data_IF_493034781351
#
_entry.id   IF_493034781351
#
_cell.length_a   1.000
_cell.length_b   1.000
_cell.length_c   1.000
_cell.angle_alpha   90.00
_cell.angle_beta   90.00
_cell.angle_gamma   90.00
#
_symmetry.space_group_name_H-M   'P 1'
#
loop_
_entity.id
_entity.type
_entity.pdbx_description
1 polymer ?
#
# COMPACT_ATOMS: atom_id res chain seq x y z
N UNK A 1 -39.56 20.49 -6.98
CA UNK A 1 -38.91 19.81 -5.45
C UNK A 1 -37.34 18.86 -6.56
N UNK A 2 -36.51 19.70 -5.69
CA UNK A 2 -35.17 19.52 -6.41
C UNK A 2 -34.67 18.51 -5.83
N UNK A 3 -34.39 17.59 -6.48
CA UNK A 3 -33.40 16.15 -6.21
C UNK A 3 -32.45 16.57 -5.64
N UNK A 4 -32.07 16.58 -4.54
CA UNK A 4 -30.60 16.64 -3.74
C UNK A 4 -29.66 15.53 -3.83
N UNK A 5 -29.56 15.89 -4.97
CA UNK A 5 -27.80 14.85 -5.26
C UNK A 5 -26.93 15.40 -4.17
N UNK A 6 -27.11 14.28 -3.38
CA UNK A 6 -25.91 14.44 -2.46
C UNK A 6 -24.78 13.79 -2.57
N UNK A 7 -23.68 14.88 -2.79
CA UNK A 7 -22.88 14.82 -3.51
C UNK A 7 -21.64 13.72 -2.77
N UNK A 8 -21.60 12.37 -3.54
CA UNK A 8 -20.83 11.62 -3.64
C UNK A 8 -19.19 11.95 -3.65
N UNK A 9 -18.80 12.35 -2.15
CA UNK A 9 -17.72 12.45 -3.14
C UNK A 9 -17.16 11.72 -3.60
N UNK A 10 -15.93 11.88 -4.57
CA UNK A 10 -15.09 11.37 -5.49
C UNK A 10 -14.86 9.86 -5.13
N UNK A 11 -14.76 9.09 -5.78
CA UNK A 11 -14.52 7.23 -6.03
C UNK A 11 -13.26 7.61 -4.77
N UNK A 12 -11.85 8.42 -5.29
CA UNK A 12 -10.90 8.79 -4.39
C UNK A 12 -11.47 9.06 -3.21
N UNK A 13 -12.28 9.89 -2.41
CA UNK A 13 -12.23 10.19 -1.02
C UNK A 13 -13.36 9.26 -0.31
N UNK A 14 -13.82 8.17 -0.72
CA UNK A 14 -14.29 6.92 -0.09
C UNK A 14 -13.30 6.13 0.11
N UNK A 15 -12.57 6.06 -1.05
CA UNK A 15 -11.07 4.81 -1.07
C UNK A 15 -10.38 5.25 -0.23
N UNK A 16 -9.53 6.55 0.00
CA UNK A 16 -8.79 7.28 1.04
C UNK A 16 -8.55 6.82 2.54
N UNK A 17 -9.67 6.87 3.10
CA UNK A 17 -10.19 6.77 4.57
C UNK A 17 -9.55 5.30 4.41
N UNK A 18 -10.21 3.81 4.00
CA UNK A 18 -9.83 3.02 4.27
C UNK A 18 -8.93 2.49 3.44
N UNK A 19 -7.69 2.96 2.40
CA UNK A 19 -6.22 2.68 2.61
C UNK A 19 -5.59 3.44 3.66
N UNK A 20 -5.78 4.76 4.49
CA UNK A 20 -4.76 5.28 5.29
C UNK A 20 -5.20 4.36 6.56
N UNK A 21 -6.31 3.37 6.80
CA UNK A 21 -6.25 2.94 7.91
C UNK A 21 -5.67 1.39 7.52
N UNK A 22 -6.00 0.75 6.39
CA UNK A 22 -5.23 -0.42 6.03
C UNK A 22 -3.60 -0.27 5.84
N UNK A 23 -3.10 0.41 4.86
CA UNK A 23 -1.72 0.22 5.23
C UNK A 23 -1.09 0.07 5.94
N UNK A 24 -0.83 1.28 7.07
CA UNK A 24 -0.44 0.97 8.39
C UNK A 24 -0.38 -0.39 9.14
N UNK A 25 -1.43 -0.87 9.07
CA UNK A 25 -1.39 -2.09 9.59
C UNK A 25 -1.05 -2.99 9.01
N UNK A 26 -1.00 -3.19 7.48
CA UNK A 26 -0.21 -4.03 6.45
C UNK A 26 1.55 -3.77 7.06
N UNK A 27 1.78 -2.78 6.80
CA UNK A 27 3.52 -2.58 7.17
C UNK A 27 3.95 -3.12 8.45
N UNK A 28 2.89 -2.74 9.43
CA UNK A 28 3.20 -3.17 10.85
C UNK A 28 3.55 -5.24 10.58
N UNK A 29 2.43 -5.53 10.04
CA UNK A 29 2.21 -6.82 9.74
C UNK A 29 3.57 -7.56 8.99
N UNK A 30 3.90 -6.46 8.22
CA UNK A 30 5.66 -7.23 7.14
C UNK A 30 6.71 -6.72 8.14
N UNK A 31 6.56 -6.16 9.00
CA UNK A 31 7.50 -5.80 10.32
C UNK A 31 7.78 -6.75 11.05
N UNK A 32 6.94 -7.80 11.60
CA UNK A 32 6.87 -9.13 12.35
C UNK A 32 7.22 -9.98 11.68
N UNK A 33 6.94 -10.28 10.59
CA UNK A 33 7.48 -11.07 9.50
C UNK A 33 9.23 -11.39 10.09
N UNK A 34 9.65 -12.30 9.77
CA UNK A 34 11.51 -12.79 9.69
C UNK A 34 11.41 -12.85 8.25
N UNK A 35 13.03 -11.57 8.35
CA UNK A 35 13.18 -11.52 6.90
C UNK A 35 13.42 -12.95 6.04
N UNK A 36 14.12 -13.87 6.66
CA UNK A 36 14.29 -15.37 6.08
C UNK A 36 12.98 -16.23 6.34
N UNK A 37 11.55 -15.88 6.46
CA UNK A 37 10.78 -16.60 7.23
C UNK A 37 9.86 -17.04 5.93
N UNK A 38 9.00 -17.38 6.39
CA UNK A 38 7.94 -18.44 4.72
C UNK A 38 7.26 -17.54 3.86
N UNK A 39 8.28 -17.36 2.53
CA UNK A 39 7.89 -16.43 1.71
C UNK A 39 6.37 -16.22 1.57
N UNK A 40 5.81 -17.39 1.31
CA UNK A 40 4.19 -17.42 1.04
C UNK A 40 3.22 -16.10 2.44
N UNK A 41 3.80 -16.07 3.46
CA UNK A 41 3.35 -15.19 4.46
C UNK A 41 3.64 -13.46 4.28
N UNK A 42 4.60 -13.43 3.77
CA UNK A 42 5.00 -12.13 2.75
C UNK A 42 4.92 -11.80 1.82
N UNK A 43 4.72 -12.46 1.14
CA UNK A 43 4.05 -12.50 -0.29
C UNK A 43 2.52 -12.32 -0.11
N UNK A 44 1.31 -12.64 0.66
CA UNK A 44 0.60 -12.35 1.06
C UNK A 44 0.14 -11.01 1.91
N UNK A 45 0.68 -10.85 2.15
CA UNK A 45 0.67 -9.18 2.53
C UNK A 45 1.11 -8.01 1.99
N UNK A 46 2.33 -8.09 1.47
CA UNK A 46 2.58 -7.72 -0.25
C UNK A 46 1.69 -7.22 -1.56
N UNK A 47 1.11 -8.62 -1.21
CA UNK A 47 0.02 -8.72 -2.56
C UNK A 47 -1.04 -8.09 -2.23
N UNK A 48 -1.76 -7.78 -0.93
CA UNK A 48 -2.64 -6.90 -0.12
C UNK A 48 -2.65 -5.42 -0.69
N UNK A 49 -1.67 -5.63 -0.25
CA UNK A 49 -0.52 -3.88 -0.13
C UNK A 49 -0.21 -2.99 -1.66
N UNK A 50 0.05 -3.81 -2.72
CA UNK A 50 0.25 -3.99 -4.48
C UNK A 50 -1.50 -3.69 -4.41
N UNK A 51 -2.67 -4.22 -4.03
CA UNK A 51 -3.48 -4.21 -4.55
C UNK A 51 -4.47 -2.59 -3.88
N UNK A 52 -4.45 -2.66 -2.74
CA UNK A 52 -4.57 -1.17 -1.99
C UNK A 52 -3.96 0.13 -2.58
N UNK A 53 -2.31 -0.14 -3.02
CA UNK A 53 -1.70 1.00 -4.00
C UNK A 53 -2.11 1.24 -4.95
N UNK A 54 -2.66 -0.26 -5.83
CA UNK A 54 -2.82 0.01 -7.44
C UNK A 54 -4.45 0.88 -7.58
N UNK A 55 -5.73 0.94 -6.31
CA UNK A 55 -6.48 1.33 -6.26
C UNK A 55 -6.18 2.68 -6.10
N UNK A 56 -5.16 3.16 -5.34
CA UNK A 56 -5.59 4.25 -4.95
C UNK A 56 -4.24 5.80 -5.83
N UNK A 57 -3.77 4.50 -6.91
CA UNK A 57 -2.55 5.26 -7.66
C UNK A 57 -1.50 5.66 -6.71
N UNK A 58 -1.26 4.98 -6.03
CA UNK A 58 0.29 4.97 -5.17
C UNK A 58 1.35 4.74 -6.09
N UNK A 59 1.82 5.23 -6.60
CA UNK A 59 2.98 4.56 -8.07
C UNK A 59 3.82 3.70 -6.98
N UNK A 60 4.49 4.21 -6.35
CA UNK A 60 6.11 4.55 -5.79
C UNK A 60 5.68 2.81 -4.94
N UNK A 61 4.63 3.08 -4.18
CA UNK A 61 4.45 1.63 -3.09
C UNK A 61 3.97 0.32 -4.37
N UNK A 62 3.03 0.60 -5.32
CA UNK A 62 2.86 0.07 -6.05
C UNK A 62 4.15 -0.93 -6.79
N UNK A 63 4.87 -0.23 -7.27
CA UNK A 63 6.43 -0.71 -7.69
C UNK A 63 6.85 -1.37 -6.68
N UNK A 64 6.84 -0.93 -5.72
CA UNK A 64 7.73 -1.85 -4.52
C UNK A 64 6.80 -2.92 -3.91
N UNK A 65 6.70 -3.30 -3.97
CA UNK A 65 5.41 -3.91 -3.51
C UNK A 65 5.28 -5.33 -4.96
N UNK A 66 5.01 -4.47 -6.19
CA UNK A 66 5.10 -5.32 -7.37
C UNK A 66 6.39 -6.13 -7.19
N UNK A 67 7.87 -5.59 -7.08
CA UNK A 67 9.14 -6.36 -6.50
C UNK A 67 9.20 -7.13 -6.03
N UNK A 68 8.62 -6.45 -4.76
CA UNK A 68 8.32 -7.57 -3.62
C UNK A 68 7.78 -9.09 -3.89
N UNK A 69 6.99 -8.93 -4.29
CA UNK A 69 6.63 -10.14 -4.72
C UNK A 69 6.93 -11.03 -6.05
N UNK A 70 7.44 -10.33 -6.88
CA UNK A 70 8.67 -10.98 -7.58
C UNK A 70 10.12 -11.62 -7.10
N UNK A 71 10.49 -11.06 -6.09
CA UNK A 71 11.27 -11.70 -4.94
C UNK A 71 10.69 -12.95 -4.48
N UNK A 72 9.57 -12.78 -3.88
CA UNK A 72 8.70 -14.14 -3.23
C UNK A 72 8.81 -15.11 -4.31
N UNK A 73 8.49 -14.83 -5.14
CA UNK A 73 8.17 -16.19 -6.08
C UNK A 73 9.38 -16.30 -6.62
N UNK A 74 10.66 -16.01 -5.97
CA UNK A 74 12.27 -16.74 -6.77
C UNK A 74 12.37 -15.74 -8.39
N UNK A 75 11.30 -14.65 -8.64
CA UNK A 75 11.65 -14.28 -10.13
C UNK A 75 11.61 -12.57 -9.74
N UNK A 76 12.26 -11.98 -8.70
CA UNK A 76 12.41 -10.51 -8.73
C UNK A 76 14.15 -10.94 -8.71
N UNK A 77 14.55 -9.48 -9.23
CA UNK A 77 16.17 -9.20 -9.45
C UNK A 77 17.07 -8.09 -8.59
N UNK A 78 16.51 -7.56 -7.83
CA UNK A 78 16.80 -6.43 -7.30
C UNK A 78 16.39 -6.23 -5.71
N UNK A 79 15.48 -6.86 -4.85
CA UNK A 79 14.90 -6.51 -3.87
C UNK A 79 15.07 -7.63 -2.81
N UNK A 80 16.11 -6.85 -1.94
CA UNK A 80 16.30 -7.79 -0.63
C UNK A 80 15.11 -7.39 0.33
N UNK A 81 14.18 -8.64 0.77
CA UNK A 81 13.30 -8.27 1.66
C UNK A 81 13.73 -7.54 2.81
N UNK A 82 14.61 -7.58 3.59
CA UNK A 82 15.24 -6.89 4.71
C UNK A 82 14.58 -5.12 3.97
N UNK A 83 14.61 -4.65 5.71
CA UNK A 83 14.48 -3.14 5.16
C UNK A 83 13.21 -2.87 4.45
N UNK A 84 12.11 -3.73 3.46
CA UNK A 84 11.23 -3.23 2.32
C UNK A 84 9.86 -2.33 2.98
N UNK A 85 9.88 -2.94 4.77
CA UNK A 85 8.79 -2.69 5.33
C UNK A 85 9.11 -0.70 5.70
N UNK A 86 10.35 -0.47 6.13
CA UNK A 86 10.56 0.57 5.84
C UNK A 86 10.51 1.84 5.11
N UNK A 87 10.70 1.07 3.97
CA UNK A 87 10.66 1.89 2.51
C UNK A 87 9.19 1.88 2.15
N UNK A 88 8.41 0.67 2.56
CA UNK A 88 7.12 1.29 2.46
C UNK A 88 6.36 2.26 3.05
N UNK A 89 7.08 1.78 4.57
CA UNK A 89 6.13 3.12 5.18
C UNK A 89 6.70 4.68 5.02
N UNK A 90 7.67 4.91 4.53
CA UNK A 90 8.38 5.95 4.17
C UNK A 90 7.50 6.63 3.25
N UNK A 91 7.20 5.49 2.01
CA UNK A 91 6.43 6.36 0.83
C UNK A 91 5.40 5.96 1.16
N UNK A 92 4.67 5.43 1.60
CA UNK A 92 3.31 5.40 2.55
C UNK A 92 3.24 6.69 2.95
N UNK A 93 3.80 6.93 3.61
CA UNK A 93 3.63 8.56 4.87
C UNK A 93 4.05 9.50 3.46
N UNK A 94 4.54 9.44 2.86
CA UNK A 94 5.16 10.92 1.92
C UNK A 94 3.66 11.06 1.12
N UNK A 95 3.22 9.84 0.55
CA UNK A 95 1.89 9.67 -0.41
C UNK A 95 1.07 10.66 0.61
N UNK A 96 0.33 9.91 2.17
CA UNK A 96 -0.88 10.55 2.47
C UNK A 96 -0.51 11.98 3.05
N UNK A 97 1.04 12.24 3.23
CA UNK A 97 1.11 14.04 3.66
C UNK A 97 0.64 14.43 2.20
N UNK A 98 1.20 14.28 0.72
CA UNK A 98 0.72 14.47 -0.39
C UNK A 98 -0.98 14.58 -0.72
N UNK A 99 -1.33 13.45 -0.39
CA UNK A 99 -3.15 13.46 -0.60
C UNK A 99 -3.70 14.64 0.19
N UNK A 100 -3.64 14.51 1.89
CA UNK A 100 -3.79 15.65 2.81
C UNK A 100 -3.76 17.01 2.43
N UNK A 101 -3.05 17.46 1.25
CA UNK A 101 -3.35 18.51 0.77
C UNK A 101 -4.26 19.13 -0.27
N UNK A 102 -4.88 18.09 -0.68
CA UNK A 102 -5.49 17.88 -2.02
C UNK A 102 -7.28 17.72 -1.54
N UNK A 103 -7.26 17.09 0.01
CA UNK A 103 -8.43 16.41 0.48
C UNK A 103 -8.62 17.48 1.37
N UNK A 104 -8.26 19.02 2.02
CA UNK A 104 -8.02 19.74 2.45
C UNK A 104 -8.83 21.22 1.76
#
# INVERSE_FOLDING_TARGET
MQGQVVGVGSLFNRLYPIFESEVPELIAELRELPPKGVHANIHEVIHKMKGSSAAMGVDRVYALTTEGVLVCCSKGKFLDLDGLADLLGEEYTLYCLEAKRFLS
#
